data_IF_397865327325
#
_entry.id   IF_397865327325
#
_cell.length_a   1.000
_cell.length_b   1.000
_cell.length_c   1.000
_cell.angle_alpha   90.00
_cell.angle_beta   90.00
_cell.angle_gamma   90.00
#
_symmetry.space_group_name_H-M   'P 1'
#
loop_
_entity.id
_entity.type
_entity.pdbx_description
1 polymer ?
#
# COMPACT_ATOMS: atom_id res chain seq x y z
N UNK A 1 -14.07 -1.41 -10.13
CA UNK A 1 -15.29 -2.16 -11.13
C UNK A 1 -15.54 -3.46 -11.17
N UNK A 2 -16.35 -4.36 -10.65
CA UNK A 2 -16.51 -5.79 -10.38
C UNK A 2 -17.03 -6.46 -11.72
N UNK A 3 -16.03 -7.71 -11.91
CA UNK A 3 -16.82 -7.94 -13.18
C UNK A 3 -17.25 -9.77 -12.92
N UNK A 4 -18.49 -9.77 -12.88
CA UNK A 4 -19.59 -10.82 -12.75
C UNK A 4 -18.79 -11.60 -14.07
N UNK A 5 -18.26 -13.47 -13.97
CA UNK A 5 -18.16 -14.11 -14.88
C UNK A 5 -19.20 -14.71 -15.69
N UNK A 6 -20.43 -15.33 -15.13
CA UNK A 6 -21.37 -16.01 -16.11
C UNK A 6 -22.24 -14.71 -15.85
N UNK A 7 -22.48 -13.92 -15.31
CA UNK A 7 -23.67 -12.68 -14.85
C UNK A 7 -23.23 -11.35 -15.55
N UNK A 8 -22.13 -11.18 -16.37
CA UNK A 8 -22.02 -9.78 -17.12
C UNK A 8 -21.13 -8.99 -15.78
N UNK A 9 -21.87 -7.77 -15.53
CA UNK A 9 -21.56 -6.21 -15.21
C UNK A 9 -22.24 -6.54 -13.93
N UNK A 10 -21.86 -6.47 -12.65
CA UNK A 10 -22.58 -6.33 -11.77
C UNK A 10 -22.34 -4.70 -10.80
N UNK A 11 -23.85 -4.04 -10.68
CA UNK A 11 -23.53 -3.17 -9.98
C UNK A 11 -23.88 -3.62 -8.54
N UNK A 12 -22.93 -2.54 -7.41
CA UNK A 12 -23.48 -2.31 -6.14
C UNK A 12 -24.44 -1.48 -6.09
N UNK A 13 -25.53 -2.10 -5.63
CA UNK A 13 -26.85 -1.52 -5.58
C UNK A 13 -27.52 -1.20 -3.84
N UNK A 14 -26.23 -1.25 -2.90
CA UNK A 14 -26.61 -0.84 -1.43
C UNK A 14 -25.05 -1.33 -0.65
N UNK A 15 -24.91 -1.21 0.48
CA UNK A 15 -23.94 -1.23 1.55
C UNK A 15 -24.65 -1.62 3.25
N UNK A 16 -24.93 -3.09 3.28
CA UNK A 16 -25.12 -2.67 4.54
C UNK A 16 -24.27 -3.47 5.57
N UNK A 17 -24.49 -2.16 6.56
CA UNK A 17 -23.34 -2.32 7.88
C UNK A 17 -23.39 -3.18 8.75
N UNK A 18 -23.42 -3.88 8.82
CA UNK A 18 -23.62 -5.24 10.01
C UNK A 18 -23.37 -4.95 11.28
N UNK A 19 -24.08 -4.65 12.50
CA UNK A 19 -23.98 -4.02 13.72
C UNK A 19 -22.83 -4.71 14.48
N UNK A 20 -22.67 -6.28 14.19
CA UNK A 20 -21.86 -7.56 14.79
C UNK A 20 -20.59 -8.00 14.11
N UNK A 21 -19.82 -7.84 14.94
CA UNK A 21 -18.37 -8.18 14.32
C UNK A 21 -18.28 -9.67 13.78
N UNK A 22 -18.14 -9.61 12.67
CA UNK A 22 -18.00 -11.33 11.66
C UNK A 22 -16.83 -11.89 11.66
N UNK A 23 -16.24 -12.89 11.48
CA UNK A 23 -14.87 -13.48 11.44
C UNK A 23 -14.92 -13.17 10.06
N UNK A 24 -14.27 -11.87 9.60
CA UNK A 24 -13.84 -12.35 7.90
C UNK A 24 -12.69 -13.01 7.28
N UNK A 25 -12.44 -13.61 6.55
CA UNK A 25 -11.48 -14.39 6.10
C UNK A 25 -10.79 -14.30 4.79
N UNK A 26 -9.65 -13.45 4.75
CA UNK A 26 -8.93 -13.02 3.39
C UNK A 26 -8.06 -14.35 2.92
N UNK A 27 -8.68 -14.51 1.75
CA UNK A 27 -8.37 -15.88 0.96
C UNK A 27 -7.31 -15.72 0.29
N UNK A 28 -5.64 -15.63 0.34
CA UNK A 28 -4.70 -15.82 -0.29
C UNK A 28 -5.00 -16.85 -1.07
N UNK A 29 -5.25 -17.15 -2.31
CA UNK A 29 -5.01 -18.10 -3.55
C UNK A 29 -3.32 -17.78 -4.01
N UNK A 30 -2.67 -19.40 -3.39
CA UNK A 30 -1.24 -19.35 -3.82
C UNK A 30 -1.23 -19.01 -5.73
N UNK A 31 -0.18 -17.71 -5.61
CA UNK A 31 -0.17 -17.33 -6.83
C UNK A 31 -1.45 -16.51 -8.15
N UNK A 32 -2.53 -16.87 -7.40
CA UNK A 32 -3.91 -16.15 -7.95
C UNK A 32 -4.48 -15.43 -6.98
N UNK A 33 -4.22 -13.49 -7.61
CA UNK A 33 -4.52 -12.61 -6.76
C UNK A 33 -6.22 -12.63 -6.89
N UNK A 34 -7.17 -13.00 -8.21
CA UNK A 34 -8.28 -13.28 -8.75
C UNK A 34 -8.55 -13.93 -8.53
N UNK A 35 -10.22 -13.98 -7.50
CA UNK A 35 -10.50 -15.38 -7.26
C UNK A 35 -12.65 -15.01 -7.35
N UNK A 36 -12.97 -15.78 -7.94
CA UNK A 36 -14.55 -15.78 -7.93
C UNK A 36 -15.05 -15.69 -6.34
N UNK A 37 -16.15 -15.32 -6.04
CA UNK A 37 -16.76 -14.93 -4.77
C UNK A 37 -18.25 -14.97 -5.13
N UNK A 38 -19.11 -15.51 -4.49
CA UNK A 38 -20.66 -15.59 -4.76
C UNK A 38 -21.11 -16.17 -5.37
N UNK A 39 -22.67 -17.04 -5.76
CA UNK A 39 -23.45 -17.85 -6.43
C UNK A 39 -23.31 -17.17 -8.02
N UNK A 40 -22.67 -15.69 -7.85
CA UNK A 40 -22.60 -15.35 -9.55
C UNK A 40 -21.66 -15.11 -10.07
N UNK A 41 -20.13 -15.92 -9.34
CA UNK A 41 -18.58 -15.76 -10.14
C UNK A 41 -18.34 -14.40 -10.05
N UNK A 42 -18.30 -13.61 -8.69
CA UNK A 42 -17.99 -12.47 -8.82
C UNK A 42 -16.12 -12.35 -9.05
N UNK A 43 -15.81 -11.79 -10.00
CA UNK A 43 -14.35 -11.53 -9.84
C UNK A 43 -13.72 -10.85 -9.18
N UNK A 44 -12.87 -11.12 -8.29
CA UNK A 44 -12.35 -10.44 -7.64
C UNK A 44 -10.84 -10.16 -7.57
N UNK A 45 -10.72 -8.79 -7.84
CA UNK A 45 -8.88 -8.97 -7.76
C UNK A 45 -8.09 -7.87 -6.99
N UNK A 46 -7.09 -8.30 -6.38
CA UNK A 46 -6.46 -7.56 -5.37
C UNK A 46 -4.96 -7.48 -6.27
N UNK A 47 -4.76 -5.99 -6.11
CA UNK A 47 -3.20 -6.00 -6.78
C UNK A 47 -2.21 -6.46 -5.93
N UNK A 48 -1.53 -7.20 -6.29
CA UNK A 48 -0.11 -8.25 -5.94
C UNK A 48 1.21 -7.36 -5.91
N UNK A 49 1.46 -7.64 -5.36
CA UNK A 49 3.37 -7.60 -5.10
C UNK A 49 3.96 -7.42 -6.53
N UNK A 50 3.78 -8.79 -7.23
CA UNK A 50 4.82 -9.42 -8.52
C UNK A 50 4.08 -8.22 -9.73
N UNK A 51 2.81 -7.93 -9.86
CA UNK A 51 2.17 -6.92 -10.21
C UNK A 51 2.97 -5.93 -10.71
N UNK A 52 2.97 -4.84 -9.23
CA UNK A 52 3.52 -3.92 -8.93
C UNK A 52 4.67 -4.10 -9.28
N UNK A 53 5.88 -4.78 -9.36
CA UNK A 53 7.29 -4.83 -9.60
C UNK A 53 7.71 -5.10 -11.01
N UNK A 54 6.20 -5.31 -11.61
CA UNK A 54 6.68 -5.79 -13.66
C UNK A 54 5.53 -4.42 -14.04
N UNK A 55 5.03 -3.71 -12.94
CA UNK A 55 4.29 -2.62 -13.88
C UNK A 55 5.43 -1.53 -14.53
N UNK A 56 5.25 -0.83 -15.72
CA UNK A 56 6.38 -0.38 -16.17
C UNK A 56 5.84 1.05 -16.01
N UNK A 57 4.59 1.41 -16.01
CA UNK A 57 3.91 2.31 -15.67
C UNK A 57 4.44 3.27 -14.25
N UNK A 58 4.87 2.41 -13.46
CA UNK A 58 5.55 2.56 -12.06
C UNK A 58 6.64 3.10 -12.11
N UNK A 59 7.71 4.72 -11.72
CA UNK A 59 8.19 5.45 -11.32
C UNK A 59 8.97 4.72 -10.48
N UNK A 60 10.87 4.39 -10.78
CA UNK A 60 11.31 3.87 -9.58
C UNK A 60 12.53 4.73 -8.93
N UNK A 61 13.09 5.06 -8.03
CA UNK A 61 14.02 5.93 -7.27
C UNK A 61 14.53 4.72 -6.93
N UNK A 62 15.33 4.03 -6.76
CA UNK A 62 15.98 3.10 -6.01
C UNK A 62 17.74 2.91 -6.06
N UNK A 63 17.59 3.35 -4.84
CA UNK A 63 19.17 2.93 -4.66
C UNK A 63 19.85 2.64 -3.15
N UNK A 64 20.94 1.50 -3.89
CA UNK A 64 21.32 1.03 -2.64
C UNK A 64 20.74 0.09 -2.69
N UNK A 65 21.30 -1.39 -1.79
CA UNK A 65 20.83 -2.40 -1.25
C UNK A 65 20.88 -2.74 0.67
N UNK A 66 20.11 -3.90 0.96
CA UNK A 66 19.93 -4.11 2.05
C UNK A 66 18.81 -4.25 2.67
N UNK A 67 18.90 -4.44 4.12
CA UNK A 67 17.67 -5.13 4.73
C UNK A 67 17.06 -4.27 5.42
N UNK A 68 18.06 -2.78 5.77
CA UNK A 68 17.44 -1.50 6.29
C UNK A 68 17.34 -0.31 4.93
N UNK A 69 16.31 0.34 5.22
CA UNK A 69 15.93 1.61 4.47
C UNK A 69 14.83 2.35 4.45
N UNK A 70 14.39 2.99 3.95
CA UNK A 70 13.45 3.89 4.40
C UNK A 70 12.94 4.44 2.80
N UNK A 71 11.30 4.56 2.69
CA UNK A 71 10.77 4.65 1.02
C UNK A 71 9.69 5.55 1.27
N UNK A 72 9.45 6.20 -0.18
CA UNK A 72 8.17 6.83 0.02
C UNK A 72 7.06 6.37 -1.39
N UNK A 73 6.22 6.25 -1.32
CA UNK A 73 4.69 5.89 -2.34
C UNK A 73 4.63 7.10 -2.64
N UNK A 74 4.16 7.36 -3.83
CA UNK A 74 3.46 8.39 -3.78
C UNK A 74 2.50 7.57 -4.76
N UNK A 75 1.01 7.84 -4.66
CA UNK A 75 0.13 7.34 -5.70
C UNK A 75 -0.27 8.48 -6.32
N UNK A 76 -1.81 7.67 -7.33
CA UNK A 76 -2.42 8.52 -8.33
C UNK A 76 -3.44 9.89 -7.76
N UNK A 77 -3.35 9.47 -6.81
CA UNK A 77 -4.28 10.65 -6.21
C UNK A 77 -3.93 11.56 -5.13
N UNK A 78 -2.58 11.41 -5.54
CA UNK A 78 -0.99 12.38 -4.96
C UNK A 78 -0.94 12.32 -3.73
N UNK A 79 -1.63 11.14 -2.47
CA UNK A 79 -1.57 10.65 -1.39
C UNK A 79 -0.13 10.10 -1.25
N UNK A 80 0.40 9.99 -0.27
CA UNK A 80 2.02 9.66 0.03
C UNK A 80 1.55 8.50 1.21
N UNK A 81 2.98 7.57 1.18
CA UNK A 81 3.19 6.71 2.25
C UNK A 81 4.30 6.62 2.63
N UNK A 82 5.01 7.29 3.89
CA UNK A 82 6.32 7.16 4.03
C UNK A 82 6.53 6.05 4.97
N UNK A 83 7.67 4.99 4.90
CA UNK A 83 7.62 4.22 5.75
C UNK A 83 9.53 3.48 5.97
N UNK A 84 9.65 2.65 6.66
CA UNK A 84 10.93 2.13 6.80
C UNK A 84 11.34 0.36 6.36
N UNK A 85 11.82 0.22 5.90
CA UNK A 85 12.18 -1.61 5.98
C UNK A 85 13.19 -1.61 4.75
N UNK A 86 13.19 -2.91 4.15
CA UNK A 86 13.77 -3.41 3.04
C UNK A 86 12.82 -2.67 1.47
N UNK A 87 13.52 -3.14 0.72
CA UNK A 87 12.57 -3.18 -0.60
C UNK A 87 11.23 -4.14 -1.07
N UNK A 88 11.66 -5.16 -0.32
CA UNK A 88 10.14 -6.08 -0.28
C UNK A 88 9.35 -5.68 0.91
N UNK A 89 9.67 -5.02 1.86
CA UNK A 89 8.38 -4.38 2.69
C UNK A 89 7.90 -3.11 2.05
N UNK A 90 8.46 -2.37 1.25
CA UNK A 90 8.33 -1.41 0.32
C UNK A 90 7.21 -1.42 -0.67
N UNK A 91 7.31 -2.66 -1.33
CA UNK A 91 6.45 -3.08 -2.26
C UNK A 91 5.29 -3.65 -1.90
N UNK A 92 5.39 -4.61 -1.02
CA UNK A 92 4.13 -4.55 -0.06
C UNK A 92 3.03 -3.80 0.74
N UNK A 93 3.90 -2.55 1.37
CA UNK A 93 2.87 -2.01 1.76
C UNK A 93 2.56 -0.53 0.43
N UNK A 94 3.08 -0.81 -0.45
CA UNK A 94 2.82 -0.19 -1.61
C UNK A 94 1.11 -1.21 -2.11
N UNK A 95 1.53 -2.31 -2.55
CA UNK A 95 0.00 -2.91 -2.83
C UNK A 95 -0.95 -3.29 -1.75
N UNK A 96 -0.75 -3.03 0.16
CA UNK A 96 -1.18 -3.02 0.96
C UNK A 96 -2.59 -1.52 0.68
N UNK A 97 -1.61 -0.53 0.98
CA UNK A 97 -2.13 0.87 0.75
C UNK A 97 -2.76 0.92 -0.56
N UNK A 98 -2.42 0.45 -1.73
CA UNK A 98 -3.43 0.74 -3.04
C UNK A 98 -4.73 -0.44 -2.42
N UNK A 99 -4.54 -1.16 -2.39
CA UNK A 99 -5.48 -2.08 -1.84
C UNK A 99 -6.78 -1.43 -1.05
N UNK A 100 -5.95 -0.93 0.14
CA UNK A 100 -7.03 -0.46 1.02
C UNK A 100 -7.87 1.15 0.69
N UNK A 101 -7.31 1.37 0.32
CA UNK A 101 -7.49 3.27 -0.25
C UNK A 101 -8.18 2.76 -1.98
N UNK A 102 -8.23 1.70 -2.62
CA UNK A 102 -8.46 1.86 -3.79
C UNK A 102 -7.86 2.72 -5.01
N UNK A 103 -6.38 2.93 -4.27
CA UNK A 103 -5.60 3.29 -5.48
C UNK A 103 -4.64 3.19 -6.13
N UNK A 104 -3.86 3.58 -7.28
CA UNK A 104 -2.65 3.24 -7.85
C UNK A 104 -1.50 3.77 -7.19
N UNK A 105 -0.83 2.71 -7.55
CA UNK A 105 0.75 3.45 -7.49
C UNK A 105 1.18 4.51 -8.26
N UNK A 106 2.13 5.14 -8.26
CA UNK A 106 2.17 6.43 -9.40
C UNK A 106 4.12 6.14 -9.26
N UNK A 107 4.56 6.09 -8.09
CA UNK A 107 5.89 5.94 -7.95
C UNK A 107 6.40 5.03 -6.65
N UNK A 108 7.59 5.04 -6.76
CA UNK A 108 8.38 4.14 -5.44
C UNK A 108 9.62 4.95 -5.49
N UNK A 109 9.78 5.31 -3.82
CA UNK A 109 11.49 6.12 -3.99
C UNK A 109 11.90 4.54 -2.10
N UNK A 110 13.22 4.99 -2.76
CA UNK A 110 13.68 4.18 -1.44
C UNK A 110 15.37 4.27 -1.41
N UNK A 111 16.07 4.31 -0.07
CA UNK A 111 17.42 4.61 -0.24
C UNK A 111 17.51 3.24 1.65
N UNK A 112 18.82 2.93 0.97
CA UNK A 112 19.38 2.15 1.88
C UNK A 112 19.55 3.10 3.38
N UNK A 113 19.67 2.36 4.32
CA UNK A 113 20.07 3.08 5.61
C UNK A 113 21.37 2.05 6.73
N UNK A 114 22.23 2.40 7.28
CA UNK A 114 23.05 1.48 7.51
C UNK A 114 22.57 0.83 9.29
N UNK A 115 21.19 1.36 9.36
CA UNK A 115 20.70 0.64 10.51
C UNK A 115 19.92 0.93 10.37
N UNK A 116 18.96 -0.10 11.54
CA UNK A 116 17.62 0.34 11.94
C UNK A 116 16.93 1.56 12.33
N UNK A 117 17.99 1.72 13.24
CA UNK A 117 17.86 3.39 13.85
C UNK A 117 18.05 4.39 12.73
N UNK A 118 19.07 4.58 11.96
CA UNK A 118 19.09 5.26 11.08
C UNK A 118 17.95 5.18 9.83
N UNK A 119 17.36 4.15 9.75
CA UNK A 119 16.09 4.38 8.63
C UNK A 119 15.05 4.91 8.81
N UNK A 120 14.77 4.61 10.71
CA UNK A 120 14.07 5.26 11.72
C UNK A 120 13.99 6.52 11.45
N UNK A 121 15.14 7.44 11.82
CA UNK A 121 15.51 8.66 11.41
C UNK A 121 15.57 9.08 10.04
N UNK A 122 15.81 8.34 9.21
CA UNK A 122 15.48 8.88 7.72
C UNK A 122 14.37 8.86 7.23
N UNK A 123 13.11 8.00 7.82
CA UNK A 123 11.61 7.77 7.65
C UNK A 123 11.51 8.68 8.29
N UNK A 124 11.82 9.58 9.33
CA UNK A 124 11.12 10.51 10.07
C UNK A 124 11.51 12.04 9.15
N UNK A 125 12.85 11.99 8.54
CA UNK A 125 13.14 13.20 7.56
C UNK A 125 12.15 13.25 6.92
N UNK A 126 12.10 12.50 5.92
CA UNK A 126 10.88 12.36 4.73
C UNK A 126 9.77 12.75 5.20
N UNK A 127 9.18 12.39 5.88
CA UNK A 127 7.77 12.50 6.45
C UNK A 127 7.70 14.21 6.82
N UNK A 128 8.73 14.68 7.59
CA UNK A 128 8.85 15.85 8.07
C UNK A 128 9.21 17.16 6.32
N UNK A 129 9.58 16.58 5.90
CA UNK A 129 10.24 17.35 4.29
C UNK A 129 8.97 17.12 3.70
N UNK A 130 7.82 16.23 3.44
CA UNK A 130 6.83 15.79 2.80
C UNK A 130 5.59 17.09 3.26
N UNK A 131 6.18 17.20 4.92
CA UNK A 131 5.09 18.65 5.83
C UNK A 131 3.87 17.11 6.41
N UNK A 132 4.35 16.25 7.01
CA UNK A 132 3.61 15.29 7.77
C UNK A 132 3.20 16.28 9.10
N UNK A 133 2.19 16.52 9.90
CA UNK A 133 2.18 16.86 11.00
C UNK A 133 1.35 16.10 12.32
N UNK A 134 1.69 15.00 11.93
CA UNK A 134 0.58 14.01 12.56
C UNK A 134 -0.60 12.86 12.08
N UNK A 135 -1.15 12.35 12.67
CA UNK A 135 -2.40 11.60 12.24
C UNK A 135 -3.25 12.80 11.52
N UNK A 136 -3.86 12.10 10.32
CA UNK A 136 -4.74 12.80 9.98
C UNK A 136 -4.13 14.20 9.03
N UNK A 137 -3.18 14.46 8.71
CA UNK A 137 -2.12 15.33 7.82
C UNK A 137 -2.73 14.54 6.33
N UNK A 138 -3.52 15.58 5.55
CA UNK A 138 -3.81 15.65 4.14
C UNK A 138 -2.91 15.11 2.87
N UNK A 139 -3.02 14.40 2.22
CA UNK A 139 -2.20 13.54 1.52
C UNK A 139 -0.86 12.38 1.64
N UNK A 140 -1.75 12.59 3.06
CA UNK A 140 -0.93 10.73 3.81
C UNK A 140 -1.87 9.47 3.87
N UNK A 141 -0.96 8.52 3.75
CA UNK A 141 -1.71 7.13 4.27
C UNK A 141 -1.28 6.67 5.65
N UNK A 142 -0.38 7.32 6.26
CA UNK A 142 0.13 7.45 7.55
C UNK A 142 -0.31 7.65 8.56
N UNK A 143 -0.69 6.83 9.63
CA UNK A 143 -1.37 6.95 10.67
C UNK A 143 -0.59 7.57 12.09
N UNK A 144 0.39 7.13 12.43
CA UNK A 144 1.33 7.55 12.68
C UNK A 144 2.60 7.99 12.87
N UNK A 145 2.73 8.71 13.89
CA UNK A 145 4.21 8.89 13.39
C UNK A 145 5.64 8.04 13.67
N UNK A 146 6.53 8.63 13.27
CA UNK A 146 7.96 7.73 12.76
C UNK A 146 8.49 7.67 14.27
N UNK A 147 8.63 6.79 14.85
CA UNK A 147 9.57 6.82 16.04
C UNK A 147 11.04 7.29 15.79
N UNK A 148 11.61 7.53 14.89
CA UNK A 148 12.90 8.63 14.49
C UNK A 148 12.38 10.12 14.81
N UNK A 149 10.94 10.38 14.86
CA UNK A 149 11.22 11.69 15.33
C UNK A 149 11.84 12.58 16.66
N UNK A 150 11.67 10.80 17.82
CA UNK A 150 12.60 11.51 18.87
C UNK A 150 14.27 11.93 18.76
N UNK A 151 14.99 11.63 17.61
CA UNK A 151 16.29 11.56 17.13
C UNK A 151 16.32 13.09 16.14
N UNK A 152 15.44 13.59 15.71
CA UNK A 152 15.23 14.68 15.30
C UNK A 152 15.03 16.12 16.10
#
# INVERSE_FOLDING_TARGET
MLLGGKCGTIDLIGIEVLLKPEVTYNFEVADYHTYYVGECNVLVHNRCVKDLKKDPSISRDIQGEGKYGSYEITYKSGNKYIGKGSQSRMWRSAANKANKYSDTVKSVRWRSAISDTDAFIQEAKWMRLAGWKGKGTPGFYNLINSPGFKHL
#
